data_IF_015896145000
#
_entry.id   IF_015896145000
#
_cell.length_a   1.000
_cell.length_b   1.000
_cell.length_c   1.000
_cell.angle_alpha   90.00
_cell.angle_beta   90.00
_cell.angle_gamma   90.00
#
_symmetry.space_group_name_H-M   'P 1'
#
loop_
_entity.id
_entity.type
_entity.pdbx_description
1 polymer ?
#
# COMPACT_ATOMS: atom_id res chain seq x y z
N UNK A 1 0.54 13.25 2.23
CA UNK A 1 0.58 11.74 1.74
C UNK A 1 2.18 11.29 1.59
N UNK A 2 2.90 12.44 0.84
CA UNK A 2 4.96 11.96 0.86
C UNK A 2 5.44 11.81 2.37
N UNK A 3 4.89 12.51 3.35
CA UNK A 3 5.08 12.17 4.49
C UNK A 3 4.85 10.73 5.19
N UNK A 4 3.93 10.28 5.07
CA UNK A 4 3.12 9.27 5.03
C UNK A 4 3.90 8.40 4.75
N UNK A 5 4.35 8.37 3.02
CA UNK A 5 4.94 7.19 2.27
C UNK A 5 6.39 7.08 3.08
N UNK A 6 6.59 8.39 3.08
CA UNK A 6 8.21 8.10 3.84
C UNK A 6 8.01 7.48 5.50
N UNK A 7 7.36 7.77 5.92
CA UNK A 7 7.45 7.20 7.53
C UNK A 7 7.12 5.74 7.57
N UNK A 8 6.20 5.32 6.49
CA UNK A 8 6.05 3.54 5.98
C UNK A 8 7.35 3.26 5.70
N UNK A 9 8.11 3.19 4.94
CA UNK A 9 9.38 3.24 4.22
C UNK A 9 10.28 3.38 5.25
N UNK A 10 10.46 4.10 6.51
CA UNK A 10 11.39 3.83 7.29
C UNK A 10 11.29 2.92 8.67
N UNK A 11 9.80 2.85 9.08
CA UNK A 11 9.40 2.22 9.62
C UNK A 11 9.11 0.73 8.89
N UNK A 12 8.88 0.24 7.89
CA UNK A 12 8.91 -0.67 7.28
C UNK A 12 9.88 -1.62 7.28
N UNK A 13 11.17 -0.62 6.79
CA UNK A 13 12.45 -0.99 6.54
C UNK A 13 13.26 -1.34 8.14
N UNK A 14 12.26 -0.54 8.99
CA UNK A 14 13.29 -1.14 10.39
C UNK A 14 12.59 -2.28 11.00
N UNK A 15 11.53 -2.86 10.94
CA UNK A 15 10.47 -4.05 11.28
C UNK A 15 11.08 -4.90 10.23
N UNK A 16 11.18 -4.97 8.94
CA UNK A 16 11.62 -6.00 8.12
C UNK A 16 13.53 -6.27 8.79
N UNK A 17 14.65 -5.69 9.09
CA UNK A 17 15.64 -6.76 9.60
C UNK A 17 15.11 -7.10 10.80
N UNK A 18 13.87 -7.35 11.81
CA UNK A 18 13.78 -8.61 12.69
C UNK A 18 12.45 -9.49 11.90
N UNK A 19 11.94 -8.70 11.11
CA UNK A 19 10.91 -9.86 10.53
C UNK A 19 11.27 -10.90 10.08
N UNK A 20 10.83 -12.40 10.06
CA UNK A 20 10.99 -14.09 9.39
C UNK A 20 9.58 -14.17 8.80
N UNK A 21 9.44 -14.27 6.98
CA UNK A 21 8.81 -14.52 6.42
C UNK A 21 8.92 -16.16 6.26
N UNK A 22 8.18 -16.92 7.32
CA UNK A 22 7.65 -18.17 6.96
C UNK A 22 6.63 -18.24 8.66
N UNK A 23 5.29 -19.31 7.76
CA UNK A 23 4.20 -19.60 8.59
C UNK A 23 4.67 -20.30 9.80
N UNK A 24 5.72 -20.48 10.62
CA UNK A 24 6.09 -20.93 11.21
C UNK A 24 6.72 -19.52 12.25
N UNK A 25 7.20 -18.65 11.69
CA UNK A 25 7.97 -17.93 12.80
C UNK A 25 7.32 -16.19 12.43
N UNK A 26 6.53 -16.18 11.29
CA UNK A 26 5.97 -14.99 10.96
C UNK A 26 5.24 -13.94 12.20
N UNK A 27 4.34 -14.78 12.83
CA UNK A 27 3.76 -14.17 13.95
C UNK A 27 4.45 -13.91 14.97
N UNK A 28 5.48 -15.06 15.65
CA UNK A 28 6.22 -14.91 16.30
C UNK A 28 7.24 -13.69 16.34
N UNK A 29 7.90 -14.07 15.35
CA UNK A 29 9.24 -12.62 14.73
C UNK A 29 8.43 -11.07 15.23
N UNK A 30 7.18 -11.00 14.86
CA UNK A 30 6.15 -9.73 15.15
C UNK A 30 5.89 -9.69 16.50
N UNK A 31 5.73 -10.76 17.32
CA UNK A 31 5.75 -10.78 18.82
C UNK A 31 7.02 -10.33 19.25
N UNK A 32 7.94 -10.70 18.78
CA UNK A 32 9.42 -10.67 19.29
C UNK A 32 10.00 -9.20 19.14
N UNK A 33 9.85 -8.60 18.08
CA UNK A 33 9.76 -6.95 17.46
C UNK A 33 8.79 -6.08 18.82
N UNK A 34 7.70 -6.38 19.00
CA UNK A 34 7.56 -5.96 19.93
C UNK A 34 7.45 -5.99 21.52
N UNK A 35 8.60 -7.04 21.98
CA UNK A 35 8.67 -7.40 23.32
C UNK A 35 10.18 -6.77 23.75
N UNK A 36 11.12 -7.37 22.69
CA UNK A 36 12.50 -7.49 23.04
C UNK A 36 13.16 -6.78 22.34
N UNK A 37 13.17 -5.94 20.84
CA UNK A 37 13.40 -4.87 19.94
C UNK A 37 13.43 -3.58 20.82
N UNK A 38 14.48 -2.71 21.36
CA UNK A 38 14.57 -1.14 21.75
C UNK A 38 13.44 -0.54 21.10
N UNK A 39 12.51 -0.11 21.47
CA UNK A 39 11.57 0.66 20.73
C UNK A 39 10.32 -0.13 19.72
N UNK A 40 11.19 -1.01 19.42
CA UNK A 40 10.44 -1.92 18.28
C UNK A 40 8.64 -2.09 18.09
N UNK A 41 8.17 -2.08 19.68
CA UNK A 41 6.36 -1.67 19.84
C UNK A 41 5.94 -0.62 19.04
N UNK A 42 7.27 0.67 19.44
CA UNK A 42 6.30 1.93 18.76
C UNK A 42 7.10 1.94 17.14
N UNK A 43 7.45 1.62 16.60
CA UNK A 43 8.02 1.31 15.47
C UNK A 43 6.78 0.32 14.83
N UNK A 44 6.23 -0.84 15.05
CA UNK A 44 4.74 -1.34 14.95
C UNK A 44 4.28 -0.37 14.75
N UNK A 45 3.51 0.19 16.40
CA UNK A 45 2.50 0.62 15.81
C UNK A 45 2.21 1.87 15.31
N UNK A 46 3.81 2.73 15.13
CA UNK A 46 3.54 3.77 14.12
C UNK A 46 3.19 3.08 12.72
N UNK A 47 3.98 1.95 12.45
CA UNK A 47 3.89 1.64 10.71
C UNK A 47 2.24 0.84 10.47
N UNK A 48 1.75 0.19 11.64
CA UNK A 48 0.39 0.01 11.50
C UNK A 48 -0.57 1.13 11.57
N UNK A 49 -0.79 1.97 12.56
CA UNK A 49 -1.73 2.82 12.31
C UNK A 49 -1.67 4.41 11.53
N UNK A 50 0.01 4.52 11.22
CA UNK A 50 0.56 5.56 9.63
C UNK A 50 -0.38 4.82 8.50
N UNK A 51 -0.87 3.14 8.00
CA UNK A 51 -1.08 2.90 7.16
C UNK A 51 -2.48 3.23 6.81
N UNK A 52 -3.36 3.42 8.29
CA UNK A 52 -4.79 3.81 8.18
C UNK A 52 -4.62 5.44 8.04
N UNK A 53 -3.46 6.53 8.89
CA UNK A 53 -3.53 7.79 8.83
C UNK A 53 -3.34 7.64 7.14
N UNK A 54 -2.48 6.98 5.88
CA UNK A 54 -2.18 6.99 4.62
C UNK A 54 -3.35 6.80 3.63
N UNK A 55 -4.51 6.14 4.29
CA UNK A 55 -5.44 5.82 3.72
C UNK A 55 -6.80 7.10 4.07
N UNK A 56 -6.59 8.10 5.10
CA UNK A 56 -7.54 8.75 5.58
C UNK A 56 -6.92 9.74 4.85
N UNK A 57 -5.67 10.38 4.64
CA UNK A 57 -5.05 11.45 3.24
C UNK A 57 -5.01 11.15 1.96
N UNK A 58 -5.50 9.61 1.54
CA UNK A 58 -5.91 9.56 0.50
C UNK A 58 -7.57 9.77 0.39
N UNK A 59 -8.41 9.49 0.80
CA UNK A 59 -9.59 9.69 1.11
C UNK A 59 -9.95 10.88 0.65
N UNK A 60 -9.22 12.17 1.55
CA UNK A 60 -9.78 13.47 1.67
C UNK A 60 -8.76 13.52 0.55
N UNK A 61 -7.72 13.41 -0.19
CA UNK A 61 -7.12 13.98 -1.09
C UNK A 61 -7.59 13.39 -2.68
N UNK A 62 -8.63 12.46 -2.74
CA UNK A 62 -9.33 11.95 -3.84
C UNK A 62 -10.72 12.77 -3.89
N UNK A 63 -11.14 13.43 -1.97
CA UNK A 63 -12.39 14.00 -2.30
C UNK A 63 -12.36 15.35 -2.65
N UNK A 64 -11.14 16.11 -2.03
CA UNK A 64 -10.80 17.31 -2.53
C UNK A 64 -10.74 17.60 -4.00
N UNK A 65 -10.10 16.38 -4.86
CA UNK A 65 -9.66 16.43 -6.57
C UNK A 65 -11.02 16.49 -7.01
N UNK A 66 -12.24 15.58 -6.33
CA UNK A 66 -13.44 15.40 -7.04
C UNK A 66 -14.06 16.80 -6.70
N UNK A 67 -14.31 17.61 -5.35
CA UNK A 67 -14.96 18.22 -4.89
C UNK A 67 -14.94 20.01 -6.22
N UNK A 68 -13.61 20.00 -6.02
CA UNK A 68 -12.76 21.44 -7.25
C UNK A 68 -12.26 20.87 -8.36
N UNK A 69 -13.09 19.97 -9.15
CA UNK A 69 -12.81 19.62 -10.74
C UNK A 69 -11.28 19.68 -10.91
N UNK A 70 -10.49 18.82 -9.61
CA UNK A 70 -8.88 18.54 -10.26
C UNK A 70 -8.43 17.74 -11.33
N UNK A 71 -9.78 16.48 -11.36
CA UNK A 71 -10.06 15.28 -12.28
C UNK A 71 -9.95 15.60 -13.66
N UNK A 72 -9.49 17.24 -13.93
CA UNK A 72 -9.41 17.73 -15.27
C UNK A 72 -8.07 18.09 -15.61
N UNK A 73 -7.31 17.56 -15.00
CA UNK A 73 -5.63 17.37 -14.76
C UNK A 73 -5.77 15.69 -15.47
N UNK A 74 -6.13 15.62 -16.99
CA UNK A 74 -5.92 14.17 -16.67
C UNK A 74 -4.59 13.13 -16.60
N UNK A 75 -3.40 13.65 -16.77
CA UNK A 75 -2.32 12.90 -16.52
C UNK A 75 -2.41 12.76 -15.00
N UNK A 76 -2.17 14.22 -14.65
CA UNK A 76 -2.14 14.31 -13.22
C UNK A 76 -3.36 12.88 -11.91
N UNK A 77 -4.34 13.10 -12.95
CA UNK A 77 -5.44 12.18 -12.28
C UNK A 77 -5.30 10.79 -12.44
N UNK A 78 -4.75 10.31 -13.73
CA UNK A 78 -4.90 8.83 -13.88
C UNK A 78 -3.71 8.49 -13.03
N UNK A 79 -2.87 9.32 -13.23
CA UNK A 79 -1.49 8.94 -12.14
C UNK A 79 -1.95 8.63 -10.82
N UNK A 80 -2.25 9.45 -10.34
CA UNK A 80 -3.81 9.57 -9.08
C UNK A 80 -3.94 8.08 -8.48
N UNK A 81 -5.06 7.48 -9.55
CA UNK A 81 -5.34 6.52 -9.63
C UNK A 81 -4.34 5.59 -9.18
N UNK A 82 -3.50 5.37 -10.41
CA UNK A 82 -2.86 4.01 -10.37
C UNK A 82 -1.92 4.22 -8.95
N UNK A 83 -1.43 5.26 -8.44
CA UNK A 83 -1.16 5.65 -6.50
C UNK A 83 -2.38 5.02 -5.79
N UNK A 84 -3.11 5.63 -5.91
CA UNK A 84 -4.65 4.17 -5.07
C UNK A 84 -4.65 3.42 -4.91
N UNK A 85 -4.50 2.57 -6.60
CA UNK A 85 -4.51 1.34 -6.33
C UNK A 85 -2.80 0.11 -6.29
N UNK A 86 -1.98 1.19 -6.60
CA UNK A 86 -1.06 0.76 -5.47
C UNK A 86 -0.79 0.93 -4.27
N UNK A 87 -0.90 1.91 -3.92
CA UNK A 87 -1.35 1.71 -2.21
C UNK A 87 -1.96 0.92 -1.43
N UNK A 88 -3.36 0.37 -2.19
CA UNK A 88 -4.51 -0.84 -1.94
C UNK A 88 -4.00 -1.98 -2.02
N UNK A 89 -3.15 -1.99 -2.87
CA UNK A 89 -2.48 -3.82 -3.01
C UNK A 89 -1.50 -3.75 -1.85
N UNK A 90 0.00 -2.70 -1.90
CA UNK A 90 0.79 -2.34 -0.60
C UNK A 90 -0.10 -2.87 0.60
N UNK A 91 -0.96 -2.00 0.90
CA UNK A 91 -1.57 -2.25 2.22
C UNK A 91 -1.88 -3.70 2.61
N UNK A 92 -2.76 -3.96 1.47
CA UNK A 92 -3.22 -5.80 1.63
C UNK A 92 -2.21 -6.82 1.28
N UNK A 93 -1.22 -6.55 0.69
CA UNK A 93 -0.04 -8.13 1.10
C UNK A 93 0.58 -7.63 2.62
N UNK A 94 0.72 -5.82 3.22
CA UNK A 94 1.31 -6.09 4.04
C UNK A 94 0.67 -6.34 5.30
N UNK A 95 -0.77 -6.29 5.10
CA UNK A 95 -1.53 -7.05 6.33
C UNK A 95 -1.60 -8.38 6.35
N UNK A 96 -1.16 -8.93 5.61
CA UNK A 96 -0.57 -10.55 5.41
C UNK A 96 0.18 -11.00 6.14
N UNK A 97 1.25 -9.92 6.40
CA UNK A 97 2.73 -10.58 6.76
C UNK A 97 2.65 -10.95 8.53
N UNK A 98 1.59 -10.21 9.60
CA UNK A 98 2.18 -10.57 10.83
C UNK A 98 1.54 -12.26 11.11
N UNK A 99 0.55 -12.63 10.00
CA UNK A 99 -0.13 -14.63 10.01
C UNK A 99 -0.91 -14.44 10.89
N UNK A 100 -1.68 -13.08 11.44
CA UNK A 100 -2.83 -13.47 12.65
C UNK A 100 -4.30 -14.31 11.42
N UNK A 101 -5.27 -14.61 12.55
CA UNK A 101 -6.04 -15.40 11.86
C UNK A 101 -6.59 -14.11 11.20
N UNK A 102 -7.17 -13.34 11.06
CA UNK A 102 -7.43 -12.29 9.85
C UNK A 102 -6.75 -11.76 8.93
N UNK A 103 -5.04 -11.77 8.95
CA UNK A 103 -4.77 -11.54 7.96
C UNK A 103 -4.69 -13.32 6.86
N UNK A 104 -4.16 -14.31 7.71
CA UNK A 104 -4.81 -15.64 6.35
C UNK A 104 -6.25 -15.44 5.73
N UNK A 105 -7.44 -15.31 6.78
CA UNK A 105 -8.14 -15.45 5.94
C UNK A 105 -9.05 -14.37 5.15
N UNK A 106 -8.50 -13.17 5.48
CA UNK A 106 -8.34 -11.90 4.66
C UNK A 106 -7.57 -12.42 3.36
N UNK A 107 -6.41 -12.72 3.40
CA UNK A 107 -5.32 -13.70 2.16
C UNK A 107 -6.57 -14.54 1.20
N UNK A 108 -6.98 -15.69 1.97
CA UNK A 108 -7.79 -16.83 1.19
C UNK A 108 -8.79 -16.10 0.65
N UNK A 109 -10.07 -15.35 1.55
CA UNK A 109 -11.01 -14.48 0.54
C UNK A 109 -10.60 -13.56 -0.53
N UNK A 110 -10.05 -13.28 -0.35
CA UNK A 110 -9.43 -11.50 -1.53
C UNK A 110 -8.98 -12.05 -2.13
N UNK A 111 -8.24 -13.21 -2.52
CA UNK A 111 -7.41 -13.38 -3.79
C UNK A 111 -7.90 -14.41 -4.81
N UNK A 112 -9.11 -15.40 -3.94
CA UNK A 112 -10.12 -16.08 -4.07
C UNK A 112 -11.12 -15.77 -5.25
N UNK A 113 -11.27 -14.31 -5.02
CA UNK A 113 -12.25 -13.54 -5.78
C UNK A 113 -11.83 -13.24 -6.98
N UNK A 114 -10.35 -13.74 -7.68
CA UNK A 114 -10.03 -13.79 -8.57
C UNK A 114 -10.02 -15.59 -9.61
N UNK A 115 -10.87 -15.86 -8.43
CA UNK A 115 -11.12 -17.84 -9.48
C UNK A 115 -12.85 -17.10 -10.17
N UNK A 116 -13.39 -16.07 -10.52
CA UNK A 116 -14.46 -15.49 -11.00
C UNK A 116 -13.97 -15.39 -12.47
N UNK A 117 -12.56 -15.39 -12.97
CA UNK A 117 -12.32 -15.35 -14.01
C UNK A 117 -12.74 -16.39 -15.09
N UNK A 118 -13.25 -15.94 -16.19
CA UNK A 118 -13.63 -17.25 -16.73
C UNK A 118 -12.67 -17.96 -17.30
N UNK A 119 -12.44 -19.20 -17.56
CA UNK A 119 -11.81 -20.01 -18.06
C UNK A 119 -9.88 -20.16 -17.38
N UNK A 120 -9.58 -19.09 -16.41
CA UNK A 120 -8.38 -18.62 -16.41
C UNK A 120 -8.23 -18.41 -14.41
N UNK A 121 -9.09 -18.39 -14.23
CA UNK A 121 -9.09 -17.95 -12.82
C UNK A 121 -9.00 -18.81 -11.59
N UNK A 122 -8.97 -20.29 -11.90
CA UNK A 122 -8.49 -21.30 -10.57
C UNK A 122 -7.02 -21.24 -10.77
N UNK A 123 -6.63 -21.08 -12.04
CA UNK A 123 -5.04 -20.89 -12.22
C UNK A 123 -4.58 -19.34 -12.25
N UNK A 124 -4.90 -19.15 -11.78
CA UNK A 124 -4.41 -17.48 -11.81
C UNK A 124 -4.52 -17.38 -10.09
N UNK A 125 -5.19 -17.84 -9.58
CA UNK A 125 -5.46 -17.99 -7.92
C UNK A 125 -4.25 -18.81 -7.35
N UNK A 126 -4.42 -20.57 -7.92
CA UNK A 126 -3.07 -21.08 -7.42
C UNK A 126 -1.54 -20.49 -8.12
N UNK A 127 -1.78 -19.43 -9.28
CA UNK A 127 -0.13 -19.22 -9.55
C UNK A 127 0.53 -17.97 -8.55
N UNK A 128 -1.13 -17.29 -7.76
CA UNK A 128 -0.65 -15.81 -7.06
C UNK A 128 -0.57 -16.91 -5.28
N UNK A 129 -1.30 -17.77 -5.45
CA UNK A 129 -0.62 -18.42 -3.76
C UNK A 129 0.61 -19.18 -3.37
N UNK A 130 1.28 -20.09 -5.13
CA UNK A 130 2.10 -20.77 -5.37
C UNK A 130 1.92 -22.03 -4.94
N UNK A 131 0.59 -22.87 -4.53
CA UNK A 131 0.03 -23.71 -4.12
C UNK A 131 -1.22 -24.38 -4.39
N UNK A 132 -1.85 -24.77 -3.78
CA UNK A 132 -3.69 -24.53 -3.72
C UNK A 132 -4.43 -24.53 -2.54
N UNK A 133 -3.33 -23.56 -1.79
CA UNK A 133 -3.95 -22.66 -0.56
C UNK A 133 -3.01 -21.58 -0.18
N UNK A 134 -3.57 -20.52 0.76
CA UNK A 134 -2.54 -19.56 0.99
C UNK A 134 -1.46 -20.33 1.79
N UNK A 135 -0.17 -20.45 1.88
CA UNK A 135 0.80 -21.19 2.88
C UNK A 135 1.86 -19.90 2.80
N UNK A 136 2.98 -20.90 3.03
CA UNK A 136 4.39 -20.11 3.09
C UNK A 136 4.92 -20.08 2.17
N UNK A 137 4.47 -20.28 0.28
CA UNK A 137 5.34 -19.91 -0.48
C UNK A 137 4.38 -18.57 -0.60
N UNK A 138 3.27 -18.33 -0.20
CA UNK A 138 2.02 -16.81 -0.48
C UNK A 138 3.27 -16.17 0.60
N UNK A 139 3.38 -16.28 1.70
CA UNK A 139 3.87 -15.56 2.57
C UNK A 139 5.13 -14.73 2.09
N UNK A 140 5.74 -15.77 1.65
CA UNK A 140 7.50 -14.98 1.23
C UNK A 140 7.32 -14.06 -0.03
N UNK A 141 6.21 -14.59 -1.00
CA UNK A 141 5.79 -13.65 -2.27
C UNK A 141 5.89 -12.64 -1.36
N UNK A 142 4.97 -12.26 -0.95
CA UNK A 142 3.74 -10.95 -0.43
C UNK A 142 4.65 -10.45 0.21
N UNK A 143 5.35 -10.67 1.49
CA UNK A 143 6.82 -10.08 2.13
C UNK A 143 7.58 -9.05 0.83
N UNK A 144 8.29 -9.82 -0.26
CA UNK A 144 8.88 -9.29 -1.35
C UNK A 144 8.13 -8.44 -1.86
N UNK A 145 6.83 -8.86 -2.53
CA UNK A 145 5.81 -7.17 -2.96
C UNK A 145 5.67 -6.11 -2.39
N UNK A 146 5.16 -6.99 -0.84
CA UNK A 146 5.53 -5.29 -0.20
C UNK A 146 6.37 -4.74 0.32
N UNK A 147 7.70 -5.27 0.29
CA UNK A 147 8.59 -4.23 0.42
C UNK A 147 8.83 -3.87 -0.50
N UNK A 148 8.84 -4.14 -2.41
CA UNK A 148 8.98 -3.87 -3.52
C UNK A 148 8.08 -2.32 -3.65
N UNK A 149 6.77 -2.80 -3.70
CA UNK A 149 6.00 -2.33 -4.04
C UNK A 149 5.92 -0.31 -3.56
N UNK A 150 5.97 -0.28 -2.30
CA UNK A 150 6.38 1.45 -1.76
C UNK A 150 7.39 2.22 -2.39
N UNK A 151 8.65 1.46 -3.23
CA UNK A 151 9.70 1.64 -4.30
C UNK A 151 8.48 2.48 -5.35
N UNK A 152 8.04 1.22 -6.18
CA UNK A 152 7.33 1.75 -7.61
C UNK A 152 6.15 3.30 -6.93
N UNK A 153 5.70 2.89 -5.77
CA UNK A 153 4.88 4.15 -4.98
C UNK A 153 5.71 5.64 -5.31
N UNK A 154 6.80 5.57 -4.99
CA UNK A 154 7.48 6.32 -4.58
C UNK A 154 8.15 6.94 -5.93
N UNK A 155 8.40 6.23 -6.56
CA UNK A 155 8.22 6.28 -8.64
C UNK A 155 7.11 6.72 -9.02
N UNK A 156 6.14 6.48 -9.15
CA UNK A 156 4.78 7.00 -9.60
C UNK A 156 4.17 8.09 -8.71
N UNK A 157 4.96 8.73 -7.66
CA UNK A 157 4.74 9.87 -7.01
C UNK A 157 5.51 11.02 -7.86
N UNK A 158 7.09 10.51 -7.81
CA UNK A 158 7.75 11.47 -8.79
C UNK A 158 6.61 11.72 -9.84
N UNK A 159 6.28 11.00 -11.29
CA UNK A 159 5.77 11.02 -12.41
C UNK A 159 4.06 11.87 -11.90
N UNK A 160 3.63 11.38 -10.75
CA UNK A 160 2.15 12.51 -11.12
C UNK A 160 2.48 13.96 -10.12
N UNK A 161 3.62 14.36 -9.79
CA UNK A 161 4.35 15.63 -9.33
C UNK A 161 4.36 16.21 -10.50
N UNK A 162 5.17 15.59 -11.34
CA UNK A 162 5.71 15.96 -12.70
C UNK A 162 4.54 16.45 -13.63
N UNK A 163 3.66 15.93 -13.93
CA UNK A 163 2.55 16.03 -14.54
C UNK A 163 1.69 17.43 -13.69
N UNK A 164 1.79 17.21 -12.33
CA UNK A 164 1.13 18.25 -11.87
C UNK A 164 1.63 19.71 -11.97
N UNK A 165 3.18 19.85 -12.29
CA UNK A 165 3.79 20.61 -12.06
C UNK A 165 3.91 21.29 -13.60
N UNK A 166 3.46 20.89 -14.94
CA UNK A 166 3.47 20.95 -16.24
C UNK A 166 1.83 22.16 -16.21
N UNK A 167 1.14 22.19 -15.30
CA UNK A 167 -0.37 23.14 -15.25
C UNK A 167 -0.05 23.71 -14.07
N UNK A 168 0.68 23.60 -12.85
CA UNK A 168 0.18 24.22 -11.63
C UNK A 168 -0.90 23.42 -11.12
N UNK A 169 -1.21 23.97 -9.80
CA UNK A 169 -2.05 23.59 -8.88
C UNK A 169 -3.43 24.45 -9.32
N UNK A 170 -4.42 23.64 -9.07
CA UNK A 170 -5.85 24.28 -9.14
C UNK A 170 -6.21 25.00 -7.79
N UNK A 171 -6.92 25.77 -7.84
CA UNK A 171 -7.49 26.47 -6.34
C UNK A 171 -9.25 26.45 -6.01
N UNK A 172 -9.36 26.59 -5.34
CA UNK A 172 -10.53 26.75 -4.35
C UNK A 172 -12.57 27.31 -5.64
N UNK A 173 -11.49 28.92 -6.25
CA UNK A 173 -12.23 29.45 -7.34
C UNK A 173 -12.52 28.97 -8.80
N UNK A 174 -11.77 27.96 -9.00
CA UNK A 174 -11.94 26.98 -10.81
C UNK A 174 -11.32 28.07 -11.23
N UNK A 175 -10.90 29.48 -11.21
CA UNK A 175 -10.73 30.67 -12.44
C UNK A 175 -8.86 30.31 -12.24
N UNK A 176 -8.48 30.90 -13.53
CA UNK A 176 -6.73 30.58 -13.86
C UNK A 176 -6.68 31.84 -12.55
N UNK A 177 -5.27 31.00 -11.96
CA UNK A 177 -4.44 31.92 -10.98
C UNK A 177 -3.34 32.90 -11.20
N UNK A 178 -2.87 32.77 -12.69
CA UNK A 178 -1.91 33.30 -13.25
C UNK A 178 -1.93 35.22 -12.97
N UNK A 179 -2.58 35.33 -12.61
CA UNK A 179 -3.11 37.28 -12.32
C UNK A 179 -2.34 37.06 -10.95
N UNK A 180 -2.45 36.34 -10.18
CA UNK A 180 -1.77 36.20 -8.58
C UNK A 180 -1.30 35.45 -8.38
N UNK A 181 -0.16 34.98 -8.51
CA UNK A 181 1.26 33.98 -8.17
C UNK A 181 2.27 34.53 -8.58
#
# INVERSE_FOLDING_TARGET
>A
LGLCLVTQILTGLFLAMHYTASTTLAFTSVAHICRDVQYGWLIRKTHANGASMFFICLYLHVGRGMYYGSYLYKETWNTGVLLLLLTMATAFVGYVLPWGQMSFWGATVITNLLSAAPYIGTTLVEWIWGGFSVDNATLTRFFTFHFLLPFIITATMMLHLLFLHETGSNNPTGLNTDTDK
#
